data_IF_997021558176
#
_entry.id   IF_997021558176
#
_cell.length_a   1.000
_cell.length_b   1.000
_cell.length_c   1.000
_cell.angle_alpha   90.00
_cell.angle_beta   90.00
_cell.angle_gamma   90.00
#
_symmetry.space_group_name_H-M   'P 1'
#
loop_
_entity.id
_entity.type
_entity.pdbx_description
1 polymer ?
#
# COMPACT_ATOMS: atom_id res chain seq x y z
N UNK A 1 -48.85 -6.46 -16.68
CA UNK A 1 -48.10 -7.56 -17.02
C UNK A 1 -47.01 -7.16 -17.15
N UNK A 2 -45.77 -7.81 -16.76
CA UNK A 2 -44.50 -7.31 -16.70
C UNK A 2 -43.72 -8.11 -17.74
N UNK A 3 -43.33 -8.36 -18.87
CA UNK A 3 -42.88 -9.25 -19.68
C UNK A 3 -41.50 -9.08 -20.04
N UNK A 4 -40.77 -8.93 -18.82
CA UNK A 4 -39.16 -8.80 -18.04
C UNK A 4 -38.68 -10.07 -17.32
N UNK A 5 -39.71 -11.27 -17.26
CA UNK A 5 -39.10 -12.06 -16.30
C UNK A 5 -38.70 -13.80 -17.01
N UNK A 6 -38.61 -13.90 -18.74
CA UNK A 6 -38.24 -14.97 -19.18
C UNK A 6 -37.51 -14.42 -20.20
N UNK A 7 -36.27 -14.09 -19.57
CA UNK A 7 -34.24 -14.28 -20.27
C UNK A 7 -33.66 -14.65 -19.37
N UNK A 8 -33.62 -15.97 -18.51
CA UNK A 8 -32.65 -16.26 -17.99
C UNK A 8 -32.27 -17.87 -18.12
N UNK A 9 -33.72 -18.31 -18.67
CA UNK A 9 -34.18 -19.82 -19.13
C UNK A 9 -32.87 -20.74 -20.06
N UNK A 10 -31.66 -20.20 -20.22
CA UNK A 10 -30.75 -20.58 -21.16
C UNK A 10 -29.47 -20.44 -21.11
N UNK A 11 -28.82 -19.86 -19.99
CA UNK A 11 -27.50 -19.43 -19.22
C UNK A 11 -27.01 -21.40 -19.61
N UNK A 12 -26.20 -21.93 -20.04
CA UNK A 12 -25.54 -23.23 -20.51
C UNK A 12 -25.43 -23.83 -18.79
N UNK A 13 -25.36 -25.11 -18.42
CA UNK A 13 -25.17 -25.39 -17.14
C UNK A 13 -23.81 -25.65 -16.38
N UNK A 14 -22.82 -25.13 -17.30
CA UNK A 14 -21.57 -25.14 -17.08
C UNK A 14 -20.79 -23.77 -16.58
N UNK A 15 -21.24 -22.73 -15.96
CA UNK A 15 -20.24 -21.71 -15.71
C UNK A 15 -20.67 -21.20 -14.13
N UNK A 16 -20.80 -21.95 -13.83
CA UNK A 16 -21.46 -22.11 -12.10
C UNK A 16 -19.97 -21.49 -11.31
N UNK A 17 -19.52 -21.16 -10.23
CA UNK A 17 -17.99 -20.93 -9.98
C UNK A 17 -18.16 -22.64 -8.80
N UNK A 18 -17.05 -23.10 -8.73
CA UNK A 18 -16.27 -24.27 -8.65
C UNK A 18 -16.90 -24.61 -6.45
N UNK A 19 -17.16 -25.29 -6.05
CA UNK A 19 -17.01 -25.08 -4.82
C UNK A 19 -16.25 -24.81 -4.11
N UNK A 20 -14.60 -24.80 -4.36
CA UNK A 20 -13.43 -24.19 -3.99
C UNK A 20 -13.80 -22.63 -4.37
N UNK A 21 -14.01 -22.16 -5.37
CA UNK A 21 -14.12 -20.59 -5.21
C UNK A 21 -15.49 -20.06 -4.76
N UNK A 22 -16.69 -20.78 -4.38
CA UNK A 22 -17.51 -20.04 -3.73
C UNK A 22 -16.85 -20.20 -2.22
N UNK A 23 -15.79 -21.37 -1.27
CA UNK A 23 -15.65 -21.36 -0.45
C UNK A 23 -14.26 -19.99 0.05
N UNK A 24 -13.83 -19.91 -1.04
CA UNK A 24 -12.78 -18.35 -1.27
C UNK A 24 -13.50 -17.22 -1.29
N UNK A 25 -14.95 -17.10 -2.34
CA UNK A 25 -15.88 -16.08 -2.18
C UNK A 25 -16.50 -15.82 -0.19
N UNK A 26 -16.67 -17.38 0.57
CA UNK A 26 -16.91 -17.33 1.70
C UNK A 26 -15.95 -16.29 3.05
N UNK A 27 -14.53 -17.20 2.33
CA UNK A 27 -13.14 -16.57 2.86
C UNK A 27 -12.90 -14.93 2.78
N UNK A 28 -13.19 -14.62 1.61
CA UNK A 28 -13.10 -13.24 0.96
C UNK A 28 -12.17 -12.98 0.27
N UNK A 29 -11.70 -14.21 -0.14
CA UNK A 29 -10.61 -14.66 -1.23
C UNK A 29 -10.57 -14.66 -2.64
N UNK A 30 -11.92 -14.22 -2.82
CA UNK A 30 -12.31 -14.81 -4.39
C UNK A 30 -11.83 -14.18 -5.31
N UNK A 31 -11.72 -14.36 -6.59
CA UNK A 31 -11.54 -12.93 -7.41
C UNK A 31 -12.91 -12.11 -7.85
N UNK A 32 -12.37 -11.18 -8.24
CA UNK A 32 -14.07 -10.34 -8.35
C UNK A 32 -15.00 -10.48 -9.66
N UNK A 33 -14.65 -11.94 -10.77
CA UNK A 33 -15.56 -12.18 -11.45
C UNK A 33 -16.50 -13.57 -10.53
N UNK A 34 -15.78 -14.03 -9.46
CA UNK A 34 -16.57 -14.67 -9.10
C UNK A 34 -17.83 -13.97 -7.95
N UNK A 35 -17.17 -12.68 -7.32
CA UNK A 35 -18.30 -11.77 -6.52
C UNK A 35 -19.46 -11.43 -7.42
N UNK A 36 -18.99 -11.00 -8.44
CA UNK A 36 -19.87 -10.58 -9.50
C UNK A 36 -20.84 -11.48 -10.02
N UNK A 37 -20.81 -12.82 -10.31
CA UNK A 37 -21.53 -14.17 -10.26
C UNK A 37 -22.33 -14.10 -9.24
N UNK A 38 -22.05 -14.44 -7.96
CA UNK A 38 -22.66 -14.88 -7.17
C UNK A 38 -23.72 -14.07 -6.35
N UNK A 39 -23.59 -12.51 -6.58
CA UNK A 39 -24.48 -11.32 -6.61
C UNK A 39 -25.04 -11.17 -7.82
N UNK A 40 -25.39 -11.96 -8.96
CA UNK A 40 -26.25 -12.03 -9.77
C UNK A 40 -26.90 -13.35 -9.73
N UNK A 41 -26.51 -14.29 -9.52
CA UNK A 41 -27.09 -15.75 -9.24
C UNK A 41 -27.53 -16.24 -8.17
N UNK A 42 -29.03 -16.50 -8.15
CA UNK A 42 -29.43 -16.98 -7.19
C UNK A 42 -29.19 -18.28 -6.32
N UNK A 43 -28.83 -19.65 -7.29
CA UNK A 43 -28.58 -20.66 -7.22
C UNK A 43 -27.07 -20.61 -6.45
N UNK A 44 -26.09 -19.68 -6.67
CA UNK A 44 -24.88 -19.48 -6.40
C UNK A 44 -24.92 -18.70 -4.57
N UNK A 45 -25.42 -17.88 -4.10
CA UNK A 45 -26.46 -16.89 -3.21
C UNK A 45 -26.58 -18.36 -2.28
N UNK A 46 -27.53 -19.20 -3.06
CA UNK A 46 -28.38 -20.23 -2.01
C UNK A 46 -26.94 -20.79 -1.36
N UNK A 47 -26.06 -21.91 -2.51
CA UNK A 47 -25.03 -22.27 -2.25
C UNK A 47 -23.75 -22.07 -1.27
N UNK A 48 -23.45 -20.46 -1.45
CA UNK A 48 -22.61 -19.73 -0.47
C UNK A 48 -23.06 -19.55 0.71
N UNK A 49 -24.33 -19.27 0.75
CA UNK A 49 -25.48 -19.28 1.87
C UNK A 49 -25.33 -20.76 2.73
N UNK A 50 -25.02 -21.80 2.43
CA UNK A 50 -25.57 -23.17 2.90
C UNK A 50 -23.78 -22.95 3.09
N UNK A 51 -22.86 -22.94 2.52
CA UNK A 51 -21.50 -22.96 3.28
C UNK A 51 -21.15 -21.91 4.50
N UNK A 52 -21.77 -21.18 4.53
CA UNK A 52 -21.55 -19.85 5.91
C UNK A 52 -22.51 -20.77 6.87
N UNK A 53 -23.65 -21.28 6.74
CA UNK A 53 -24.39 -21.90 7.46
C UNK A 53 -23.63 -22.82 8.23
N UNK A 54 -22.38 -23.35 7.29
CA UNK A 54 -22.07 -25.18 8.12
C UNK A 54 -21.20 -24.37 8.82
N UNK A 55 -20.46 -23.03 8.35
CA UNK A 55 -19.21 -22.66 8.76
C UNK A 55 -19.64 -22.19 9.98
N UNK A 56 -20.83 -21.69 10.51
CA UNK A 56 -21.23 -20.96 11.85
C UNK A 56 -21.37 -22.10 12.50
N UNK A 57 -21.96 -23.32 12.15
CA UNK A 57 -22.45 -24.56 13.11
C UNK A 57 -21.02 -24.71 13.10
N UNK A 58 -20.08 -25.19 12.73
CA UNK A 58 -18.72 -25.68 12.99
C UNK A 58 -17.56 -24.61 14.09
N UNK A 59 -18.12 -23.36 14.05
CA UNK A 59 -17.55 -22.16 14.97
C UNK A 59 -17.72 -21.74 16.14
N UNK A 60 -19.42 -22.38 16.53
CA UNK A 60 -20.18 -23.09 17.69
C UNK A 60 -19.19 -24.17 18.27
N UNK A 61 -18.12 -25.07 18.03
CA UNK A 61 -16.93 -26.09 18.65
C UNK A 61 -15.74 -24.98 18.78
N UNK A 62 -16.16 -23.70 18.97
CA UNK A 62 -14.83 -22.59 19.32
C UNK A 62 -14.33 -23.18 20.48
N UNK A 63 -13.15 -23.89 20.38
CA UNK A 63 -12.04 -24.09 21.17
C UNK A 63 -12.20 -22.82 21.68
N UNK A 64 -12.79 -22.25 22.71
CA UNK A 64 -11.94 -21.10 23.28
C UNK A 64 -10.40 -21.14 23.96
N UNK A 65 -9.71 -20.94 22.90
CA UNK A 65 -8.17 -20.83 22.71
C UNK A 65 -8.51 -19.75 24.05
N UNK A 66 -7.44 -19.91 25.10
CA UNK A 66 -7.58 -18.81 26.01
C UNK A 66 -5.89 -18.34 25.93
N UNK A 67 -6.46 -16.83 25.24
CA UNK A 67 -5.46 -15.79 25.26
C UNK A 67 -4.78 -15.69 26.41
N UNK A 68 -3.53 -15.97 26.50
CA UNK A 68 -2.92 -15.81 27.57
C UNK A 68 -3.21 -13.97 28.29
N UNK A 69 -3.40 -13.57 29.18
CA UNK A 69 -3.27 -11.87 29.47
C UNK A 69 -2.61 -11.10 29.01
N UNK A 70 -1.06 -11.67 29.41
CA UNK A 70 0.37 -10.92 28.93
C UNK A 70 0.12 -10.81 27.06
N UNK A 71 -0.58 -11.31 26.38
CA UNK A 71 -0.67 -10.95 25.26
C UNK A 71 -1.74 -9.63 25.15
N UNK A 72 -3.25 -9.87 25.48
CA UNK A 72 -3.80 -8.99 25.64
C UNK A 72 -3.11 -7.37 26.49
N UNK A 73 -1.95 -7.32 27.40
CA UNK A 73 -1.79 -6.40 27.89
C UNK A 73 -0.74 -5.79 27.00
N UNK A 74 0.62 -6.75 26.49
CA UNK A 74 1.02 -6.29 25.43
C UNK A 74 0.54 -5.74 23.93
N UNK A 75 -0.33 -6.07 23.17
CA UNK A 75 -1.24 -5.42 22.24
C UNK A 75 -1.82 -4.34 22.85
N UNK A 76 -2.52 -3.77 23.86
CA UNK A 76 -3.17 -2.78 24.53
C UNK A 76 -2.05 -1.75 24.76
N UNK A 77 -0.28 -1.80 25.06
CA UNK A 77 0.21 -1.49 25.49
C UNK A 77 0.80 -1.01 23.98
N UNK A 78 1.13 -1.62 23.17
CA UNK A 78 1.40 -1.39 21.81
C UNK A 78 0.63 -0.42 20.89
N UNK A 79 -0.97 -0.16 21.51
CA UNK A 79 -1.63 0.03 20.45
C UNK A 79 -1.57 1.65 21.59
N UNK A 80 -1.80 1.74 22.82
CA UNK A 80 -1.06 3.11 23.28
C UNK A 80 0.00 3.92 22.77
N UNK A 81 0.95 3.14 22.51
CA UNK A 81 2.15 3.99 22.37
C UNK A 81 1.93 4.44 20.44
N UNK A 82 1.00 3.28 19.84
CA UNK A 82 1.00 4.25 18.22
C UNK A 82 0.03 5.20 18.74
N UNK A 83 -0.53 4.98 19.26
CA UNK A 83 -1.89 6.43 19.69
C UNK A 83 -1.00 7.43 20.07
N UNK A 84 0.19 7.40 20.75
CA UNK A 84 0.86 8.24 21.54
C UNK A 84 1.57 9.45 20.23
N UNK A 85 2.47 8.28 19.78
CA UNK A 85 3.15 8.64 18.00
C UNK A 85 2.24 9.36 17.29
N UNK A 86 0.90 9.04 16.84
CA UNK A 86 0.48 9.73 16.08
C UNK A 86 0.15 10.82 16.57
N UNK A 87 -0.81 10.96 18.09
CA UNK A 87 -0.60 12.65 18.44
C UNK A 87 0.51 13.71 18.51
N UNK A 88 1.74 12.85 18.63
CA UNK A 88 2.74 14.14 18.61
C UNK A 88 3.25 14.23 17.28
N UNK A 89 3.22 13.75 16.07
CA UNK A 89 2.66 13.40 14.84
C UNK A 89 2.06 15.37 14.21
N UNK A 90 0.70 14.60 14.56
CA UNK A 90 -0.25 15.53 14.46
C UNK A 90 -0.49 17.35 15.37
N UNK A 91 0.49 16.60 16.43
CA UNK A 91 1.03 17.96 17.46
C UNK A 91 1.72 18.69 16.49
N UNK A 92 2.93 18.46 16.08
CA UNK A 92 4.44 18.75 15.63
C UNK A 92 3.87 19.44 14.18
N UNK A 93 2.92 18.87 13.13
CA UNK A 93 2.50 19.50 12.02
C UNK A 93 1.40 20.72 12.62
N UNK A 94 0.82 20.90 13.66
CA UNK A 94 0.26 22.14 13.92
C UNK A 94 1.27 22.97 14.30
N UNK A 95 2.16 22.69 15.39
CA UNK A 95 3.03 24.04 15.36
C UNK A 95 3.94 24.41 14.05
N UNK A 96 4.54 23.49 13.08
CA UNK A 96 4.99 23.94 12.00
C UNK A 96 4.39 24.78 11.12
N UNK A 97 2.86 24.93 11.10
CA UNK A 97 1.52 25.73 10.39
C UNK A 97 1.84 26.85 11.16
N UNK A 98 2.13 26.93 12.72
CA UNK A 98 1.99 28.44 13.34
C UNK A 98 3.53 28.98 12.65
N UNK A 99 4.58 28.09 12.42
CA UNK A 99 5.88 29.09 12.84
C UNK A 99 6.33 29.37 11.41
N UNK A 100 5.41 28.75 10.20
CA UNK A 100 5.78 28.81 8.94
C UNK A 100 5.64 30.98 8.60
N UNK A 101 4.88 31.22 9.60
CA UNK A 101 3.85 32.26 9.24
C UNK A 101 5.16 33.92 9.24
N UNK A 102 6.35 33.45 10.08
CA UNK A 102 7.56 34.72 10.55
C UNK A 102 8.76 34.72 9.78
N UNK A 103 9.04 33.21 9.40
CA UNK A 103 10.84 33.18 8.76
C UNK A 103 11.27 33.01 7.27
N UNK A 104 10.46 33.89 6.43
CA UNK A 104 10.21 33.93 5.30
C UNK A 104 11.18 34.26 4.33
N UNK A 105 11.32 35.68 5.27
CA UNK A 105 12.61 36.87 4.44
C UNK A 105 13.80 36.82 4.96
N UNK A 106 14.42 36.21 6.33
CA UNK A 106 15.55 36.56 7.00
C UNK A 106 16.34 35.09 6.85
N UNK A 107 15.72 34.04 6.40
CA UNK A 107 16.33 32.42 5.94
C UNK A 107 17.20 32.51 4.82
N UNK A 108 16.07 33.17 3.37
CA UNK A 108 16.73 33.19 2.17
C UNK A 108 18.18 33.76 1.87
N UNK A 109 17.83 34.91 2.97
CA UNK A 109 19.45 35.72 2.55
C UNK A 109 20.39 35.21 3.12
N UNK A 110 20.19 34.66 4.53
CA UNK A 110 21.43 33.46 4.75
C UNK A 110 21.68 32.63 3.91
N UNK A 111 20.64 31.80 2.98
CA UNK A 111 20.73 30.41 2.37
C UNK A 111 21.60 31.22 0.96
N UNK A 112 21.34 32.17 0.71
CA UNK A 112 22.10 33.03 -0.72
C UNK A 112 23.58 33.48 -0.44
N UNK A 113 23.92 33.76 0.43
CA UNK A 113 25.10 34.12 1.38
C UNK A 113 26.02 33.40 1.43
N UNK A 114 25.35 31.83 2.22
CA UNK A 114 26.20 31.09 2.67
C UNK A 114 26.34 29.77 1.50
N UNK A 115 25.64 29.58 1.19
CA UNK A 115 25.89 28.54 -0.16
C UNK A 115 26.88 28.34 -1.13
N UNK A 116 27.38 29.73 -1.59
CA UNK A 116 28.25 29.64 -2.64
C UNK A 116 29.75 29.42 -2.25
N UNK A 117 30.07 29.72 -0.64
CA UNK A 117 30.86 29.89 -0.05
C UNK A 117 31.36 28.27 0.31
N UNK A 118 30.69 27.66 0.61
CA UNK A 118 30.58 25.80 1.24
C UNK A 118 31.26 24.87 -0.17
N UNK A 119 30.43 25.39 -0.99
CA UNK A 119 30.23 24.42 -2.47
C UNK A 119 31.74 24.58 -3.43
N UNK A 120 32.77 24.52 -2.53
CA UNK A 120 33.85 23.85 -3.26
C UNK A 120 34.87 22.41 -2.85
N UNK A 121 33.86 22.05 -1.89
CA UNK A 121 34.04 20.44 -2.07
C UNK A 121 33.20 19.50 -2.91
N UNK A 122 33.82 19.33 -4.32
CA UNK A 122 33.29 18.08 -4.85
C UNK A 122 33.46 16.59 -4.42
N UNK A 123 32.58 16.02 -4.41
CA UNK A 123 32.01 14.64 -3.62
C UNK A 123 30.76 13.82 -3.90
N UNK A 124 31.26 12.76 -4.71
CA UNK A 124 30.04 12.53 -5.62
C UNK A 124 28.82 11.91 -5.10
N UNK A 125 28.18 12.72 -4.86
CA UNK A 125 26.36 12.76 -4.70
C UNK A 125 25.25 12.72 -5.85
N UNK A 126 26.11 12.16 -6.83
CA UNK A 126 24.99 12.80 -7.72
C UNK A 126 24.24 11.30 -7.72
N UNK A 127 25.28 10.34 -7.68
CA UNK A 127 24.39 8.92 -8.22
C UNK A 127 22.74 8.30 -7.24
N UNK A 128 23.03 9.49 -6.12
CA UNK A 128 21.79 8.63 -5.24
C UNK A 128 20.50 9.90 -4.83
N UNK A 129 20.91 11.05 -5.38
CA UNK A 129 20.25 11.88 -5.90
C UNK A 129 19.03 11.72 -6.67
N UNK A 130 19.18 10.86 -7.52
CA UNK A 130 18.21 10.57 -8.68
C UNK A 130 17.57 9.34 -8.15
N UNK A 131 17.80 8.26 -7.43
CA UNK A 131 17.05 7.36 -6.80
C UNK A 131 16.29 7.91 -5.60
N UNK A 132 16.33 8.61 -4.93
CA UNK A 132 15.48 9.49 -3.90
C UNK A 132 14.14 10.01 -4.77
N UNK A 133 12.99 9.22 -4.96
CA UNK A 133 12.76 9.67 -6.32
C UNK A 133 10.89 10.65 -5.12
N UNK A 134 11.17 10.14 -3.84
CA UNK A 134 9.81 10.94 -3.22
C UNK A 134 10.94 12.72 -2.60
N UNK A 135 11.84 12.68 -2.67
CA UNK A 135 12.93 13.73 -2.26
C UNK A 135 12.94 14.18 -0.86
N UNK A 136 13.02 13.36 -0.11
CA UNK A 136 12.97 13.02 1.60
C UNK A 136 14.61 12.97 1.78
N UNK A 137 15.21 12.62 0.83
CA UNK A 137 16.88 12.77 1.39
C UNK A 137 16.87 11.24 1.78
N UNK A 138 16.15 10.11 1.80
CA UNK A 138 16.45 8.26 2.22
C UNK A 138 16.33 7.96 0.33
N UNK A 139 16.66 6.56 0.53
CA UNK A 139 16.11 5.66 -0.50
C UNK A 139 15.97 4.37 0.12
N UNK A 140 14.46 4.60 0.07
CA UNK A 140 14.05 3.09 0.39
C UNK A 140 12.87 2.51 -0.82
N UNK A 141 11.72 1.57 0.35
CA UNK A 141 11.11 1.14 -0.54
C UNK A 141 9.85 1.39 -1.05
N UNK A 142 9.47 3.11 -0.33
CA UNK A 142 8.77 4.36 -0.70
C UNK A 142 8.62 5.19 -1.74
N UNK A 143 10.44 4.90 -2.37
CA UNK A 143 11.25 5.50 -3.54
C UNK A 143 10.54 4.32 -4.62
N UNK A 144 10.90 3.29 -4.47
CA UNK A 144 10.50 2.18 -5.76
C UNK A 144 8.97 1.99 -5.70
N UNK A 145 8.16 2.61 -4.93
CA UNK A 145 6.86 2.47 -4.60
C UNK A 145 6.63 3.71 -5.69
N UNK A 146 7.21 5.10 -5.16
CA UNK A 146 6.69 6.37 -5.90
C UNK A 146 7.34 6.20 -7.19
N UNK A 147 7.99 5.63 -7.13
CA UNK A 147 8.30 5.50 -9.38
C UNK A 147 7.56 4.53 -10.14
N UNK A 148 6.91 3.56 -9.57
CA UNK A 148 6.00 2.54 -9.64
C UNK A 148 4.75 3.25 -9.97
N UNK A 149 4.37 4.26 -9.46
CA UNK A 149 3.43 5.13 -9.26
C UNK A 149 3.42 6.21 -10.59
N UNK A 150 4.67 6.48 -11.09
CA UNK A 150 4.69 7.33 -12.25
C UNK A 150 5.11 6.59 -13.16
N UNK A 151 5.97 5.45 -13.19
CA UNK A 151 5.93 4.48 -14.29
C UNK A 151 4.98 4.26 -15.06
N UNK A 152 4.43 5.10 -16.43
CA UNK A 152 3.50 4.69 -17.51
C UNK A 152 2.12 5.72 -17.57
N UNK A 153 2.83 6.96 -16.91
CA UNK A 153 2.53 8.65 -16.79
C UNK A 153 3.38 9.53 -17.53
N UNK A 154 4.59 9.19 -17.28
CA UNK A 154 5.91 9.87 -17.83
C UNK A 154 7.02 9.09 -18.46
N UNK A 155 7.36 9.43 -19.27
CA UNK A 155 8.52 9.23 -20.28
C UNK A 155 9.68 10.43 -19.85
N UNK A 156 9.91 10.90 -19.25
CA UNK A 156 11.12 11.89 -18.62
C UNK A 156 12.52 10.97 -18.82
N UNK A 157 13.58 10.92 -19.30
CA UNK A 157 14.95 10.07 -19.28
C UNK A 157 15.44 10.27 -18.11
N UNK A 158 14.94 11.05 -17.19
CA UNK A 158 15.76 11.03 -15.76
C UNK A 158 15.12 10.09 -14.87
N UNK A 159 13.95 9.55 -15.27
CA UNK A 159 13.52 8.63 -14.73
C UNK A 159 14.10 6.75 -15.10
N UNK A 160 14.60 6.75 -16.25
CA UNK A 160 15.46 5.64 -16.35
C UNK A 160 16.65 5.67 -15.39
N UNK A 161 16.62 4.95 -14.83
CA UNK A 161 17.45 4.78 -13.68
C UNK A 161 18.77 3.46 -14.03
N UNK A 162 18.11 2.75 -15.05
CA UNK A 162 18.86 1.25 -14.72
C UNK A 162 19.99 1.93 -16.12
N UNK A 163 19.45 2.70 -17.34
CA UNK A 163 19.95 3.71 -18.26
C UNK A 163 20.06 2.68 -19.22
N UNK A 164 18.76 1.78 -19.30
CA UNK A 164 18.66 1.12 -20.60
C UNK A 164 17.61 2.12 -21.62
N UNK A 165 17.53 3.06 -21.65
CA UNK A 165 16.78 3.74 -22.67
C UNK A 165 15.07 3.38 -22.58
N UNK A 166 14.78 2.98 -21.59
CA UNK A 166 13.51 2.61 -20.90
C UNK A 166 12.81 2.80 -19.63
N UNK A 167 11.46 3.01 -18.94
CA UNK A 167 11.05 3.03 -18.02
C UNK A 167 10.23 2.13 -18.00
N UNK A 168 10.75 1.51 -17.40
CA UNK A 168 9.91 0.11 -16.98
C UNK A 168 10.03 -0.16 -15.70
N UNK A 169 9.41 -1.61 -15.25
CA UNK A 169 9.55 -2.23 -14.05
C UNK A 169 10.93 -2.92 -13.20
N UNK A 170 11.81 -2.84 -14.42
CA UNK A 170 13.58 -3.06 -14.29
C UNK A 170 14.04 -2.08 -13.42
N UNK A 171 13.30 -0.68 -13.56
CA UNK A 171 14.08 0.84 -12.88
C UNK A 171 13.52 0.95 -11.04
N UNK A 172 12.02 0.12 -11.10
CA UNK A 172 11.32 -0.06 -9.67
C UNK A 172 12.50 -1.44 -9.19
N UNK A 173 13.22 -2.41 -9.78
CA UNK A 173 13.61 -3.34 -9.17
C UNK A 173 14.87 -2.43 -8.46
N UNK A 174 15.24 -1.89 -9.37
CA UNK A 174 16.89 -1.10 -9.57
C UNK A 174 16.85 -0.53 -8.06
N UNK A 175 16.19 0.35 -7.98
CA UNK A 175 16.06 1.03 -6.66
C UNK A 175 15.55 -0.17 -5.37
N UNK A 176 14.69 -0.98 -5.56
CA UNK A 176 14.87 -2.34 -4.60
C UNK A 176 15.90 -2.66 -4.44
N UNK A 177 16.91 -2.84 -5.09
CA UNK A 177 17.90 -3.82 -4.75
C UNK A 177 19.11 -2.65 -3.85
N UNK A 178 19.32 -1.56 -4.55
CA UNK A 178 19.75 -0.09 -3.89
C UNK A 178 19.27 -0.31 -2.38
N UNK A 179 18.08 -0.12 -2.47
CA UNK A 179 17.49 0.31 -0.83
C UNK A 179 18.22 -1.16 0.22
N UNK A 180 17.90 -2.34 0.06
CA UNK A 180 18.52 -3.41 0.22
C UNK A 180 20.09 -3.50 0.57
N UNK A 181 20.85 -3.18 -0.01
CA UNK A 181 22.38 -2.97 -0.36
C UNK A 181 23.14 -1.52 0.81
N UNK A 182 21.93 -0.82 0.58
CA UNK A 182 22.28 -0.07 2.54
C UNK A 182 22.09 -0.36 3.34
N UNK A 183 21.33 -1.02 3.41
CA UNK A 183 20.87 -1.51 4.71
C UNK A 183 22.33 -2.57 5.79
N UNK A 184 22.82 -3.27 5.07
CA UNK A 184 24.28 -4.21 5.38
C UNK A 184 25.22 -3.47 5.20
N UNK A 185 25.59 -2.23 5.26
CA UNK A 185 26.91 -1.50 5.32
C UNK A 185 26.76 -0.55 7.02
N UNK A 186 26.35 -1.42 8.61
CA UNK A 186 26.95 -1.34 9.56
C UNK A 186 28.24 -1.89 10.14
#
# INVERSE_FOLDING_TARGET
MNLFAISCAYSTMSDHPTDLELELFRTGEALETTVKHVAGCEQCRQRSAFFIALAAEQQLCDLSIEIPAETDDTIAAMARQQAARVRDQARMHRLKRWVSSIAGVAAVILIVLVVPVMNQDERPLLKNAEADVNGDGQIDILDALALAQITGTTTEERWDLNGDGRIDTSDVDFIALEAVSLGDSS
#
